data_IF_988360298923
#
_entry.id   IF_988360298923
#
_cell.length_a   1.000
_cell.length_b   1.000
_cell.length_c   1.000
_cell.angle_alpha   90.00
_cell.angle_beta   90.00
_cell.angle_gamma   90.00
#
_symmetry.space_group_name_H-M   'P 1'
#
loop_
_entity.id
_entity.type
_entity.pdbx_description
1 polymer ?
#
# COMPACT_ATOMS: atom_id res chain seq x y z
N UNK A 1 22.32 17.10 10.05
CA UNK A 1 21.68 18.22 10.73
C UNK A 1 20.04 17.71 10.23
N UNK A 2 19.04 18.22 10.48
CA UNK A 2 17.50 18.13 10.19
C UNK A 2 17.25 18.93 9.19
N UNK A 3 17.44 18.75 7.94
CA UNK A 3 16.45 19.77 6.87
C UNK A 3 15.50 20.33 7.00
N UNK A 4 15.39 21.36 7.74
CA UNK A 4 14.02 22.65 8.27
C UNK A 4 12.99 22.09 7.41
N UNK A 5 13.58 22.61 5.95
CA UNK A 5 12.88 22.82 4.72
C UNK A 5 11.80 21.13 4.79
N UNK A 6 12.82 19.53 4.93
CA UNK A 6 12.09 18.45 5.18
C UNK A 6 10.87 18.15 6.11
N UNK A 7 11.10 18.86 7.18
CA UNK A 7 10.00 19.18 8.18
C UNK A 7 9.25 19.95 8.29
N UNK A 8 9.41 20.89 7.15
CA UNK A 8 8.21 21.85 6.72
C UNK A 8 7.28 21.17 5.55
N UNK A 9 7.83 20.52 4.48
CA UNK A 9 7.17 19.54 3.68
C UNK A 9 6.36 18.66 4.18
N UNK A 10 6.97 17.65 5.07
CA UNK A 10 6.27 16.44 6.07
C UNK A 10 4.46 16.98 6.65
N UNK A 11 5.09 18.39 7.38
CA UNK A 11 3.89 19.08 8.06
C UNK A 11 2.58 19.19 7.67
N UNK A 12 3.06 19.92 6.28
CA UNK A 12 2.19 20.21 5.07
C UNK A 12 1.63 19.10 4.60
N UNK A 13 2.07 18.26 4.00
CA UNK A 13 1.38 16.58 3.51
C UNK A 13 0.70 16.48 5.09
N UNK A 14 0.96 16.10 6.33
CA UNK A 14 -0.36 15.97 7.46
C UNK A 14 -1.38 16.93 7.18
N UNK A 15 -0.63 18.56 6.85
CA UNK A 15 -2.13 19.12 6.88
C UNK A 15 -2.94 18.66 5.96
N UNK A 16 -2.42 18.85 4.67
CA UNK A 16 -3.46 17.95 3.37
C UNK A 16 -4.05 17.03 3.91
N UNK A 17 -3.61 15.95 4.26
CA UNK A 17 -4.97 14.93 4.54
C UNK A 17 -5.56 15.32 5.64
N UNK A 18 -5.11 15.91 6.69
CA UNK A 18 -5.85 16.14 7.62
C UNK A 18 -7.54 17.07 6.77
N UNK A 19 -7.10 17.89 6.13
CA UNK A 19 -8.20 18.57 5.64
C UNK A 19 -8.95 17.73 4.80
N UNK A 20 -8.40 16.58 3.98
CA UNK A 20 -9.20 15.84 3.14
C UNK A 20 -10.44 14.99 4.34
N UNK A 21 -9.66 14.54 5.33
CA UNK A 21 -10.51 13.66 6.45
C UNK A 21 -11.48 14.87 6.97
N UNK A 22 -11.04 16.24 6.96
CA UNK A 22 -12.70 17.12 7.89
C UNK A 22 -13.02 17.77 7.13
N UNK A 23 -12.94 17.86 5.59
CA UNK A 23 -13.66 18.46 4.69
C UNK A 23 -14.93 18.02 4.67
N UNK A 24 -15.72 18.59 4.21
CA UNK A 24 -17.43 18.45 3.93
C UNK A 24 -18.22 19.05 2.69
N UNK A 25 -17.33 19.36 1.64
CA UNK A 25 -17.23 19.89 0.15
C UNK A 25 -16.07 19.16 -0.72
N UNK A 26 -16.32 18.71 -1.92
CA UNK A 26 -15.67 18.57 -2.95
C UNK A 26 -14.03 19.11 -3.31
N UNK A 27 -14.49 20.87 -3.50
CA UNK A 27 -13.35 21.59 -3.32
C UNK A 27 -12.69 21.72 -2.16
N UNK A 28 -12.81 21.31 -1.22
CA UNK A 28 -12.01 21.37 0.27
C UNK A 28 -11.14 20.12 -0.14
N UNK A 29 -11.70 18.80 -0.17
CA UNK A 29 -11.22 17.65 -0.44
C UNK A 29 -10.04 17.39 -1.24
N UNK A 30 -10.33 18.42 -2.23
CA UNK A 30 -9.62 18.70 -3.87
C UNK A 30 -8.04 19.45 -3.03
N UNK A 31 -8.30 20.93 -2.91
CA UNK A 31 -7.19 21.68 -1.69
C UNK A 31 -6.52 20.51 -0.97
N UNK A 32 -7.07 19.66 -0.50
CA UNK A 32 -5.79 19.10 0.54
C UNK A 32 -5.56 17.82 -0.18
N UNK A 33 -6.44 17.21 -1.15
CA UNK A 33 -5.22 16.13 -1.95
C UNK A 33 -3.89 16.82 -2.96
N UNK A 34 -4.39 18.14 -3.06
CA UNK A 34 -3.07 19.17 -4.26
C UNK A 34 -2.10 19.57 -2.99
N UNK A 35 -2.60 19.85 -1.86
CA UNK A 35 -1.50 20.31 -0.83
C UNK A 35 -0.47 19.02 -0.44
N UNK A 36 -1.57 17.64 -0.69
CA UNK A 36 -0.29 16.10 -0.46
C UNK A 36 0.58 16.54 -1.63
N UNK A 37 0.10 16.54 -3.09
CA UNK A 37 0.67 16.21 -4.03
C UNK A 37 1.91 17.44 -4.46
N UNK A 38 1.85 18.58 -3.81
CA UNK A 38 2.95 20.24 -3.72
C UNK A 38 3.94 19.42 -2.81
N UNK A 39 3.64 19.09 -1.51
CA UNK A 39 4.14 18.82 -0.46
C UNK A 39 5.41 17.45 -0.83
N UNK A 40 4.54 16.51 -1.18
CA UNK A 40 5.52 14.93 -1.07
C UNK A 40 6.48 15.16 -1.98
N UNK A 41 6.66 15.82 -3.45
CA UNK A 41 7.64 16.14 -4.49
C UNK A 41 8.98 16.39 -4.14
N UNK A 42 9.13 17.41 -2.63
CA UNK A 42 10.47 17.28 -2.32
C UNK A 42 10.75 16.85 -1.26
N UNK A 43 9.96 15.65 -1.05
CA UNK A 43 10.31 14.76 0.09
C UNK A 43 10.55 13.30 -0.92
N UNK A 44 10.35 13.42 -2.15
CA UNK A 44 10.90 12.20 -2.77
C UNK A 44 12.09 12.47 -3.58
N UNK A 45 12.60 13.90 -3.44
CA UNK A 45 14.21 14.06 -4.45
C UNK A 45 14.71 14.10 -2.79
N UNK A 46 15.84 12.37 -3.22
CA UNK A 46 16.74 12.27 -2.06
C UNK A 46 17.90 12.42 -3.04
N UNK A 47 18.74 12.30 -2.53
CA UNK A 47 19.93 12.39 -3.08
C UNK A 47 20.72 10.87 -3.21
N UNK A 48 20.72 10.16 -2.91
CA UNK A 48 20.70 8.40 -2.25
C UNK A 48 20.30 7.72 -3.60
N UNK A 49 19.62 8.40 -4.49
CA UNK A 49 18.52 7.51 -4.63
C UNK A 49 19.21 7.75 -6.30
N UNK A 50 19.24 6.56 -7.40
CA UNK A 50 20.09 6.62 -8.48
C UNK A 50 19.16 8.00 -9.14
N UNK A 51 17.80 7.81 -9.13
CA UNK A 51 16.48 8.28 -10.25
C UNK A 51 15.46 8.38 -9.63
N UNK A 52 15.89 9.78 -8.38
CA UNK A 52 14.99 10.57 -8.14
C UNK A 52 14.17 11.48 -8.74
N UNK A 53 14.52 11.90 -9.89
CA UNK A 53 14.05 13.26 -10.62
C UNK A 53 13.02 12.37 -11.31
N UNK A 54 13.41 11.57 -12.25
CA UNK A 54 12.32 10.83 -12.95
C UNK A 54 10.96 10.52 -12.13
N UNK A 55 11.28 9.76 -10.83
CA UNK A 55 10.21 9.27 -10.39
C UNK A 55 9.38 10.39 -9.96
N UNK A 56 9.95 11.60 -9.57
CA UNK A 56 9.16 12.91 -9.16
C UNK A 56 8.52 13.64 -10.20
N UNK A 57 9.23 13.18 -11.44
CA UNK A 57 8.27 13.82 -12.44
C UNK A 57 7.17 12.98 -13.20
N UNK A 58 7.76 11.05 -13.06
CA UNK A 58 6.41 10.54 -13.16
C UNK A 58 5.48 10.84 -12.17
N UNK A 59 5.70 10.83 -10.89
CA UNK A 59 4.27 11.10 -10.00
C UNK A 59 3.43 12.65 -10.14
N UNK A 60 4.55 13.42 -10.34
CA UNK A 60 3.88 14.73 -10.85
C UNK A 60 2.71 14.56 -12.02
N UNK A 61 3.01 14.02 -13.13
CA UNK A 61 2.00 14.34 -14.03
C UNK A 61 1.26 13.35 -13.87
N UNK A 62 1.22 12.08 -13.12
CA UNK A 62 0.23 11.48 -13.05
C UNK A 62 -1.36 11.73 -12.22
N UNK A 63 0.05 12.50 -11.36
CA UNK A 63 -1.26 13.03 -9.68
C UNK A 63 -1.91 14.08 -10.23
N UNK A 64 -0.76 14.96 -11.01
CA UNK A 64 -2.35 16.59 -11.94
C UNK A 64 -2.47 16.10 -12.42
N UNK A 65 -2.38 14.74 -13.45
CA UNK A 65 -3.69 14.59 -14.66
C UNK A 65 -5.20 14.18 -13.60
N UNK A 66 -4.85 13.21 -12.43
CA UNK A 66 -5.76 12.64 -11.50
C UNK A 66 -6.30 13.69 -11.21
N UNK A 67 -6.28 14.81 -10.45
CA UNK A 67 -6.45 15.84 -10.01
C UNK A 67 -7.21 16.94 -10.63
N UNK A 68 -6.97 17.28 -12.39
CA UNK A 68 -7.36 17.83 -13.39
C UNK A 68 -8.82 17.07 -13.24
N UNK A 69 -9.00 16.19 -13.26
CA UNK A 69 -10.12 14.96 -13.74
C UNK A 69 -10.86 14.86 -12.76
N UNK A 70 -10.23 14.90 -11.46
CA UNK A 70 -11.51 14.97 -10.34
C UNK A 70 -11.89 16.88 -10.24
N UNK A 71 -11.44 17.99 -10.25
CA UNK A 71 -11.82 18.79 -10.61
C UNK A 71 -12.50 18.97 -11.79
N UNK A 72 -12.13 18.57 -12.71
CA UNK A 72 -13.43 18.62 -13.90
C UNK A 72 -14.99 17.83 -13.50
N UNK A 73 -14.74 16.58 -12.93
CA UNK A 73 -16.02 16.06 -12.67
C UNK A 73 -16.71 16.69 -11.58
N UNK A 74 -16.18 17.12 -10.89
CA UNK A 74 -16.95 18.07 -9.78
C UNK A 74 -17.54 19.27 -9.81
N UNK A 75 -16.76 20.03 -11.16
CA UNK A 75 -17.48 21.40 -11.64
C UNK A 75 -18.57 21.14 -12.48
N UNK A 76 -18.87 20.06 -13.24
CA UNK A 76 -19.61 19.06 -13.99
C UNK A 76 -20.65 18.81 -13.58
N UNK A 77 -20.28 18.12 -12.00
CA UNK A 77 -21.67 18.07 -11.52
C UNK A 77 -22.36 18.75 -10.91
N UNK A 78 -21.48 19.95 -9.84
CA UNK A 78 -22.53 21.06 -9.56
C UNK A 78 -23.20 22.15 -10.52
N UNK A 79 -22.72 21.77 -12.07
CA UNK A 79 -23.57 22.90 -12.98
C UNK A 79 -24.75 21.59 -13.42
N UNK A 80 -25.20 20.80 -13.37
CA UNK A 80 -26.55 20.06 -13.33
C UNK A 80 -27.43 19.77 -13.11
N UNK A 81 -27.75 20.94 -12.14
CA UNK A 81 -29.15 21.40 -11.34
C UNK A 81 -30.23 21.83 -12.71
N UNK A 82 -30.07 21.85 -14.27
CA UNK A 82 -31.08 22.31 -14.56
C UNK A 82 -31.22 21.81 -15.99
N UNK A 83 -30.60 20.47 -16.66
CA UNK A 83 -30.68 20.06 -18.22
C UNK A 83 -30.12 18.82 -18.28
N UNK A 84 -29.40 18.25 -17.20
CA UNK A 84 -28.56 17.06 -18.06
C UNK A 84 -29.10 15.66 -17.27
N UNK A 85 -29.50 14.35 -18.22
CA UNK A 85 -30.68 13.46 -17.77
C UNK A 85 -29.83 12.70 -17.05
N UNK A 86 -30.56 12.00 -16.11
CA UNK A 86 -30.14 11.24 -15.04
C UNK A 86 -28.85 10.18 -15.01
N UNK A 87 -28.88 9.70 -15.93
CA UNK A 87 -27.75 8.80 -16.16
C UNK A 87 -25.85 9.48 -15.83
N UNK A 88 -26.36 11.05 -16.44
CA UNK A 88 -24.73 12.15 -16.25
C UNK A 88 -24.51 11.84 -15.44
N UNK A 89 -25.06 11.54 -14.21
CA UNK A 89 -24.38 11.77 -12.95
C UNK A 89 -23.70 10.21 -12.46
N UNK A 90 -24.35 9.31 -12.74
CA UNK A 90 -23.14 8.11 -12.69
C UNK A 90 -22.11 7.85 -13.77
N UNK A 91 -21.95 8.44 -14.97
CA UNK A 91 -20.49 8.50 -15.54
C UNK A 91 -19.76 9.69 -14.30
N UNK A 92 -20.08 10.81 -13.98
CA UNK A 92 -19.60 11.80 -13.26
C UNK A 92 -19.05 11.18 -12.00
N UNK A 93 -19.62 10.39 -11.35
CA UNK A 93 -19.13 9.77 -10.22
C UNK A 93 -18.26 8.59 -10.68
N UNK A 94 -18.53 8.05 -11.49
CA UNK A 94 -17.08 6.55 -12.22
C UNK A 94 -16.05 7.55 -12.44
N UNK A 95 -15.99 8.75 -13.63
CA UNK A 95 -15.25 9.49 -13.59
C UNK A 95 -14.25 10.14 -12.30
N UNK A 96 -14.75 10.81 -11.39
CA UNK A 96 -14.46 10.90 -10.10
C UNK A 96 -13.62 9.24 -9.33
N UNK A 97 -14.24 8.30 -9.51
CA UNK A 97 -13.51 7.52 -8.74
C UNK A 97 -12.82 6.76 -9.53
N UNK A 98 -12.63 6.79 -10.90
CA UNK A 98 -11.16 6.34 -11.90
C UNK A 98 -10.49 7.72 -11.65
N UNK A 99 -10.00 8.81 -11.27
CA UNK A 99 -9.43 9.84 -10.68
C UNK A 99 -8.85 9.57 -9.60
N UNK A 100 -9.17 9.11 -7.91
CA UNK A 100 -8.82 8.86 -7.47
C UNK A 100 -8.25 7.59 -7.20
N UNK A 101 -8.74 6.34 -8.08
CA UNK A 101 -7.99 4.92 -8.23
C UNK A 101 -6.54 5.42 -9.28
N UNK A 102 -6.84 6.22 -9.74
CA UNK A 102 -5.09 6.15 -10.37
C UNK A 102 -5.00 7.04 -9.34
N UNK A 103 -4.98 8.04 -8.14
CA UNK A 103 -4.62 9.12 -7.23
C UNK A 103 -3.28 7.48 -6.29
N UNK A 104 -4.31 6.41 -6.08
CA UNK A 104 -3.83 5.46 -5.32
C UNK A 104 -2.94 4.60 -5.76
N UNK A 105 -3.01 4.36 -7.31
CA UNK A 105 -2.26 3.55 -8.33
C UNK A 105 -2.70 2.16 -8.23
N UNK A 106 -4.45 1.78 -8.35
CA UNK A 106 -4.85 1.00 -8.60
C UNK A 106 -5.09 0.63 -10.00
N UNK A 107 -4.67 -0.92 -10.60
CA UNK A 107 -5.35 -1.34 -11.51
C UNK A 107 -6.48 -0.46 -12.32
N UNK A 108 -6.87 -0.13 -13.54
CA UNK A 108 -6.11 -0.72 -14.48
C UNK A 108 -4.54 0.67 -14.48
N UNK A 109 -5.38 1.50 -13.76
CA UNK A 109 -4.35 3.03 -13.39
C UNK A 109 -2.82 2.74 -12.86
N UNK A 110 -2.31 1.75 -12.65
CA UNK A 110 -1.84 0.70 -11.50
C UNK A 110 0.22 1.51 -12.47
N UNK A 111 0.50 1.47 -13.40
CA UNK A 111 1.50 1.43 -14.22
C UNK A 111 2.77 2.30 -13.58
N UNK A 112 2.14 3.56 -13.52
CA UNK A 112 2.81 4.44 -12.53
C UNK A 112 3.42 4.55 -11.46
N UNK A 113 2.92 3.11 -10.77
CA UNK A 113 3.34 3.19 -9.17
C UNK A 113 4.10 2.40 -9.11
N UNK A 114 4.54 1.13 -9.46
CA UNK A 114 6.15 0.53 -9.29
C UNK A 114 7.17 1.18 -10.13
N UNK A 115 7.04 2.06 -10.98
CA UNK A 115 7.77 2.73 -11.75
C UNK A 115 8.39 3.49 -10.54
N UNK A 116 7.74 4.63 -10.21
CA UNK A 116 7.99 5.59 -9.17
C UNK A 116 8.41 4.70 -8.13
N UNK A 117 8.09 3.98 -7.33
CA UNK A 117 8.74 3.47 -6.66
C UNK A 117 10.07 3.06 -6.97
N UNK A 118 9.97 2.07 -7.66
CA UNK A 118 11.55 1.71 -7.67
C UNK A 118 12.67 2.78 -7.98
N UNK A 119 12.75 4.19 -7.98
CA UNK A 119 13.42 5.25 -7.90
C UNK A 119 13.86 5.64 -6.79
N UNK A 120 12.80 5.36 -5.63
CA UNK A 120 13.34 5.82 -4.54
C UNK A 120 13.73 5.53 -3.32
N UNK A 121 13.85 6.13 -2.57
CA UNK A 121 14.51 5.61 -0.87
C UNK A 121 13.59 4.91 -0.07
N UNK A 122 13.81 4.15 0.43
CA UNK A 122 13.18 3.43 1.66
C UNK A 122 12.01 4.27 2.51
N UNK A 123 12.45 5.56 2.64
CA UNK A 123 12.02 6.54 3.42
C UNK A 123 11.03 6.99 2.75
N UNK A 124 11.22 7.50 1.26
CA UNK A 124 10.03 8.17 0.34
C UNK A 124 9.39 6.56 -0.10
N UNK A 125 9.58 5.56 -0.18
CA UNK A 125 8.84 4.71 -0.52
C UNK A 125 7.78 4.39 0.75
N UNK A 126 8.05 4.29 1.33
CA UNK A 126 7.23 4.17 2.78
C UNK A 126 5.97 5.19 2.68
N UNK A 127 6.77 6.20 2.64
CA UNK A 127 5.16 7.44 2.39
C UNK A 127 3.98 6.80 1.12
N UNK A 128 4.70 6.96 0.43
CA UNK A 128 3.97 6.58 -0.71
C UNK A 128 3.29 5.51 -0.91
N UNK A 129 3.63 4.03 0.12
CA UNK A 129 2.89 2.73 0.32
C UNK A 129 1.74 3.32 1.11
N UNK A 130 2.25 4.14 1.89
CA UNK A 130 1.02 4.41 2.96
C UNK A 130 0.32 5.50 3.47
N UNK A 131 1.08 6.71 3.58
CA UNK A 131 0.49 8.25 3.76
C UNK A 131 -0.12 8.78 2.78
N UNK A 132 0.08 8.37 1.60
CA UNK A 132 -0.04 8.95 0.71
C UNK A 132 -2.10 8.53 -0.39
N UNK A 133 -1.80 7.20 0.43
CA UNK A 133 -3.11 6.38 0.39
C UNK A 133 -4.33 6.58 1.22
N UNK A 134 -4.27 6.94 2.26
CA UNK A 134 -5.08 7.40 3.44
C UNK A 134 -6.09 8.19 2.25
N UNK A 135 -5.93 9.64 2.45
CA UNK A 135 -6.84 11.10 1.46
C UNK A 135 -7.83 10.20 0.22
N UNK A 136 -6.85 9.88 -0.67
CA UNK A 136 -7.95 8.81 -2.01
C UNK A 136 -8.82 7.88 -1.49
N UNK A 137 -8.50 7.52 -0.85
CA UNK A 137 -9.06 6.29 0.21
C UNK A 137 -10.36 6.76 1.33
N UNK A 138 -10.15 7.69 1.81
CA UNK A 138 -10.99 8.13 2.63
C UNK A 138 -12.34 8.81 2.00
N UNK A 139 -11.95 9.32 0.79
CA UNK A 139 -12.72 9.99 -0.46
C UNK A 139 -13.51 8.99 -0.83
N UNK A 140 -12.91 7.85 -1.26
CA UNK A 140 -13.65 6.76 -2.51
C UNK A 140 -15.13 5.96 -1.04
N UNK A 141 -14.60 5.86 -0.27
CA UNK A 141 -15.45 5.92 0.94
C UNK A 141 -17.01 6.28 0.85
N UNK A 142 -17.17 8.06 0.42
CA UNK A 142 -18.06 8.74 0.21
C UNK A 142 -18.95 8.06 -0.94
N UNK A 143 -18.01 7.66 -1.95
CA UNK A 143 -18.69 7.48 -3.59
C UNK A 143 -18.31 6.28 -4.06
N UNK A 144 -19.37 5.42 -3.66
CA UNK A 144 -20.00 3.90 -3.99
C UNK A 144 -20.51 3.73 -5.16
N UNK A 145 -19.49 2.96 -6.22
CA UNK A 145 -20.40 2.41 -7.52
C UNK A 145 -20.22 0.87 -7.29
N UNK A 146 -20.96 0.79 -6.83
CA UNK A 146 -20.22 -1.24 -6.85
C UNK A 146 -20.10 -1.97 -7.97
N UNK A 147 -20.99 -1.80 -9.37
CA UNK A 147 -20.34 -2.65 -10.41
C UNK A 147 -18.67 -2.35 -10.60
N UNK A 148 -18.66 -1.29 -10.90
CA UNK A 148 -17.27 -0.40 -10.90
C UNK A 148 -16.14 -0.71 -10.29
N UNK A 149 -16.56 -1.05 -9.05
CA UNK A 149 -15.46 -1.44 -7.92
C UNK A 149 -15.21 -2.78 -8.12
N UNK A 150 -16.35 -3.89 -7.91
CA UNK A 150 -16.04 -5.44 -8.12
C UNK A 150 -15.16 -5.29 -9.58
N UNK A 151 -15.34 -5.23 -10.79
CA UNK A 151 -14.38 -4.63 -11.73
C UNK A 151 -12.79 -4.76 -11.58
N UNK A 152 -12.60 -3.24 -10.54
CA UNK A 152 -11.19 -2.56 -10.35
C UNK A 152 -11.03 -3.49 -9.44
N UNK A 153 -11.22 -4.21 -8.48
CA UNK A 153 -11.13 -4.92 -7.32
C UNK A 153 -10.56 -6.39 -8.25
N UNK A 154 -10.94 -7.36 -8.88
CA UNK A 154 -11.06 -8.16 -9.59
C UNK A 154 -9.67 -8.48 -10.60
N UNK A 155 -9.37 -6.87 -11.16
CA UNK A 155 -8.39 -6.35 -11.92
C UNK A 155 -7.11 -6.14 -11.09
N UNK A 156 -7.35 -5.55 -10.56
CA UNK A 156 -6.37 -5.14 -9.15
C UNK A 156 -5.74 -6.07 -8.93
N UNK A 157 -6.34 -7.29 -8.23
CA UNK A 157 -5.68 -8.19 -7.88
C UNK A 157 -4.85 -9.56 -8.61
N UNK A 158 -5.53 -9.40 -9.36
CA UNK A 158 -4.94 -10.39 -10.69
C UNK A 158 -3.76 -9.86 -11.28
N UNK A 159 -3.75 -8.42 -11.76
CA UNK A 159 -2.59 -8.24 -12.14
C UNK A 159 -1.25 -7.65 -11.29
N UNK A 160 -1.70 -7.39 -9.83
CA UNK A 160 -1.10 -7.63 -8.95
C UNK A 160 0.02 -8.92 -8.83
N UNK A 161 -0.70 -10.07 -9.02
CA UNK A 161 -0.34 -11.12 -8.73
C UNK A 161 0.76 -11.43 -9.76
N UNK A 162 0.22 -11.62 -11.01
CA UNK A 162 0.94 -12.07 -12.58
C UNK A 162 2.23 -11.04 -12.42
N UNK A 163 2.41 -9.78 -12.59
CA UNK A 163 3.38 -8.65 -12.83
C UNK A 163 4.09 -8.88 -11.54
N UNK A 164 3.53 -9.19 -10.38
CA UNK A 164 4.52 -9.30 -8.76
C UNK A 164 5.55 -10.41 -9.36
N UNK A 165 5.06 -11.68 -9.78
CA UNK A 165 6.13 -12.83 -10.06
C UNK A 165 7.65 -12.36 -10.72
N UNK A 166 7.36 -11.53 -11.57
CA UNK A 166 8.49 -11.51 -12.87
C UNK A 166 9.00 -10.20 -11.96
N UNK A 167 8.54 -9.70 -11.21
CA UNK A 167 9.87 -8.98 -10.29
C UNK A 167 11.16 -8.94 -9.73
N UNK A 168 12.33 -8.60 -10.13
CA UNK A 168 13.46 -8.71 -9.47
C UNK A 168 14.01 -7.61 -8.16
N UNK A 169 13.72 -6.03 -8.68
CA UNK A 169 13.49 -5.01 -7.58
C UNK A 169 12.65 -5.19 -6.47
N UNK A 170 12.77 -5.15 -5.19
CA UNK A 170 12.11 -5.70 -3.97
C UNK A 170 11.57 -4.25 -3.61
N UNK A 171 11.25 -2.73 -4.23
CA UNK A 171 10.65 -2.16 -3.93
C UNK A 171 9.40 -2.15 -5.36
N UNK A 172 9.93 -2.55 -6.37
CA UNK A 172 8.64 -3.22 -7.02
C UNK A 172 7.78 -4.67 -6.60
N UNK A 173 8.28 -5.70 -6.01
CA UNK A 173 7.08 -6.47 -5.44
C UNK A 173 6.83 -5.99 -4.21
N UNK A 174 7.03 -4.85 -3.06
CA UNK A 174 6.43 -4.12 -2.67
C UNK A 174 5.32 -3.57 -3.28
N UNK A 175 5.59 -2.92 -4.09
CA UNK A 175 4.36 -2.03 -5.29
C UNK A 175 3.67 -2.65 -5.12
N UNK A 176 3.99 -4.03 -5.93
CA UNK A 176 2.16 -5.04 -6.74
C UNK A 176 1.75 -5.13 -5.37
N UNK A 177 2.56 -5.90 -4.62
CA UNK A 177 1.68 -6.16 -3.09
C UNK A 177 0.90 -5.04 -2.42
N UNK A 178 1.26 -4.07 -2.07
CA UNK A 178 0.22 -2.93 -1.73
C UNK A 178 -0.69 -2.65 -2.71
N UNK A 179 -0.92 -2.77 -4.17
CA UNK A 179 -1.87 -2.83 -5.65
C UNK A 179 -3.09 -4.18 -5.17
N UNK A 180 -2.29 -5.31 -4.81
CA UNK A 180 -3.17 -6.67 -4.17
C UNK A 180 -4.03 -6.69 -2.69
N UNK A 181 -2.91 -5.57 -1.54
CA UNK A 181 -4.16 -5.44 -0.54
C UNK A 181 -4.90 -3.93 -0.39
N UNK A 182 -4.81 -2.86 -1.24
CA UNK A 182 -5.53 -1.77 -2.21
C UNK A 182 -6.73 -3.11 -2.52
N UNK A 183 -6.77 -4.01 -3.47
CA UNK A 183 -7.79 -4.20 -3.79
C UNK A 183 -9.11 -5.24 -2.30
N UNK A 184 -8.21 -5.92 -1.40
CA UNK A 184 -8.93 -6.04 -0.68
C UNK A 184 -9.50 -4.89 0.34
N UNK A 185 -9.02 -3.75 0.34
CA UNK A 185 -9.22 -2.40 0.83
C UNK A 185 -10.61 -2.11 0.82
N UNK A 186 -10.66 -2.02 -0.72
CA UNK A 186 -11.69 -1.67 -1.67
C UNK A 186 -12.98 -2.72 -1.33
N UNK A 187 -12.51 -3.96 -1.67
CA UNK A 187 -13.93 -5.08 -1.42
C UNK A 187 -14.04 -4.74 0.11
N UNK A 188 -13.96 -4.41 1.15
CA UNK A 188 -13.94 -3.89 2.60
C UNK A 188 -15.01 -2.72 2.56
N UNK A 189 -14.64 -1.44 1.57
CA UNK A 189 -15.34 -0.50 1.49
C UNK A 189 -16.97 -0.45 0.71
N UNK A 190 -17.02 -1.86 0.24
CA UNK A 190 -18.16 -2.04 -0.54
C UNK A 190 -19.42 -2.27 0.40
N UNK A 191 -18.89 -2.64 1.57
CA UNK A 191 -20.17 -2.67 2.75
C UNK A 191 -19.80 -2.33 4.20
N UNK A 192 -18.64 -2.68 4.50
CA UNK A 192 -18.27 -1.93 6.29
C UNK A 192 -17.30 -1.13 5.94
N UNK A 193 -16.60 -0.05 5.68
CA UNK A 193 -16.20 0.73 5.85
C UNK A 193 -14.81 1.11 7.24
N UNK A 194 -16.19 0.39 8.41
CA UNK A 194 -14.43 0.37 9.38
C UNK A 194 -13.40 -0.81 9.44
N UNK A 195 -13.89 -1.99 8.45
CA UNK A 195 -13.08 -3.15 8.43
C UNK A 195 -11.71 -2.66 7.20
N UNK A 196 -12.05 -1.63 6.55
CA UNK A 196 -11.11 -1.18 5.62
C UNK A 196 -10.25 -0.22 6.53
N UNK A 197 -10.22 0.49 7.76
CA UNK A 197 -9.50 1.39 8.32
C UNK A 197 -8.78 0.19 9.11
N UNK A 198 -8.92 -0.53 9.95
CA UNK A 198 -8.86 -1.81 10.51
C UNK A 198 -7.20 -2.64 9.23
N UNK A 199 -7.85 -3.08 8.10
CA UNK A 199 -6.89 -3.70 7.19
C UNK A 199 -5.62 -2.60 7.56
N UNK A 200 -6.13 -1.54 7.04
CA UNK A 200 -4.99 -0.62 6.85
C UNK A 200 -3.67 -0.22 7.81
N UNK A 201 -4.21 0.04 8.76
CA UNK A 201 -3.74 -0.01 10.08
C UNK A 201 -2.70 -1.20 10.28
N UNK A 202 -2.88 -2.46 10.33
CA UNK A 202 -2.33 -3.83 10.27
C UNK A 202 -1.75 -3.71 8.94
N UNK A 203 -1.66 -3.37 7.50
CA UNK A 203 -0.97 -3.37 6.31
C UNK A 203 0.10 -2.12 6.58
N UNK A 204 0.02 -1.21 7.46
CA UNK A 204 0.88 0.12 7.24
C UNK A 204 1.82 -0.45 8.87
N UNK A 205 1.39 -1.35 9.83
CA UNK A 205 2.30 -1.70 10.90
C UNK A 205 3.29 -3.03 10.50
N UNK A 206 2.77 -4.00 9.54
CA UNK A 206 3.61 -5.10 8.59
C UNK A 206 4.81 -4.37 7.80
N UNK A 207 4.38 -3.40 7.26
CA UNK A 207 5.17 -2.83 5.97
C UNK A 207 6.35 -1.96 6.44
N UNK A 208 5.76 -0.98 7.46
CA UNK A 208 7.01 -0.28 8.19
C UNK A 208 8.18 -1.93 8.85
N UNK A 209 7.98 -2.74 9.84
CA UNK A 209 8.53 -3.99 9.75
C UNK A 209 9.62 -4.07 8.48
N UNK A 210 9.08 -4.51 7.29
CA UNK A 210 9.66 -4.88 6.29
C UNK A 210 10.96 -3.82 6.14
N UNK A 211 10.11 -2.50 5.69
CA UNK A 211 10.99 -1.61 4.85
C UNK A 211 11.95 -1.04 5.99
N UNK A 212 12.09 -0.94 7.29
CA UNK A 212 12.90 -1.47 8.42
C UNK A 212 14.09 -2.09 8.33
N UNK A 213 13.64 -2.86 8.10
CA UNK A 213 14.72 -3.76 8.19
C UNK A 213 15.25 -3.89 6.72
N UNK A 214 15.07 -3.94 5.46
CA UNK A 214 15.81 -3.66 3.95
C UNK A 214 16.25 -2.16 4.32
N UNK A 215 16.41 -1.22 5.09
CA UNK A 215 16.81 0.06 5.23
C UNK A 215 18.02 -0.51 6.27
N UNK A 216 17.82 -0.98 7.14
CA UNK A 216 19.23 -1.44 8.11
C UNK A 216 20.14 -1.87 7.39
N UNK A 217 19.61 -3.22 6.05
CA UNK A 217 20.65 -3.70 5.67
C UNK A 217 20.97 -2.98 3.81
N UNK A 218 20.25 -1.80 4.11
CA UNK A 218 20.34 -1.24 2.73
C UNK A 218 20.80 -2.26 1.36
N UNK A 219 19.33 -3.03 1.43
CA UNK A 219 19.09 -3.92 0.24
C UNK A 219 18.28 -3.66 -0.94
N UNK A 220 17.93 -3.34 -1.98
CA UNK A 220 17.12 -2.88 -3.07
C UNK A 220 16.78 -3.95 -3.71
N UNK A 221 17.95 -5.36 -3.95
CA UNK A 221 17.35 -6.04 -5.67
C UNK A 221 17.74 -7.49 -4.16
N UNK A 222 16.56 -8.48 -4.99
CA UNK A 222 16.84 -10.36 -4.34
C UNK A 222 17.96 -10.35 -4.42
N UNK A 223 19.23 -10.32 -5.57
CA UNK A 223 20.42 -10.93 -5.66
C UNK A 223 21.00 -10.59 -3.99
N UNK A 224 20.93 -9.17 -3.47
CA UNK A 224 21.36 -8.62 -2.20
C UNK A 224 20.91 -9.51 -1.05
N UNK A 225 20.00 -9.87 -0.97
CA UNK A 225 18.81 -10.34 0.24
C UNK A 225 20.19 -11.93 0.08
N UNK A 226 20.23 -12.78 -0.16
CA UNK A 226 21.49 -13.65 -0.13
C UNK A 226 22.50 -13.59 0.28
N UNK A 227 23.40 -12.74 0.30
CA UNK A 227 24.71 -12.22 0.97
C UNK A 227 24.33 -11.71 2.54
N UNK A 228 23.65 -11.10 2.33
CA UNK A 228 23.08 -10.10 3.83
C UNK A 228 22.65 -10.84 4.79
N UNK A 229 21.50 -12.20 4.53
CA UNK A 229 20.73 -12.80 5.61
C UNK A 229 21.76 -13.42 6.01
N UNK A 230 22.92 -14.21 5.53
CA UNK A 230 23.47 -15.30 6.09
C UNK A 230 24.12 -14.67 7.29
N UNK A 231 24.54 -13.40 7.42
CA UNK A 231 25.20 -12.83 8.56
C UNK A 231 24.66 -13.38 9.92
N UNK A 232 23.27 -13.60 10.23
CA UNK A 232 22.83 -13.86 11.61
C UNK A 232 21.37 -14.75 10.99
N UNK A 233 21.27 -15.52 11.85
CA UNK A 233 20.08 -16.45 11.60
C UNK A 233 18.96 -16.21 12.03
N UNK A 234 18.88 -14.79 13.35
CA UNK A 234 17.80 -14.09 14.05
C UNK A 234 16.72 -13.12 13.16
N UNK A 235 18.07 -12.51 12.37
CA UNK A 235 17.72 -11.71 10.93
C UNK A 235 16.60 -12.43 9.86
N UNK A 236 17.37 -13.68 9.75
CA UNK A 236 16.60 -14.20 8.72
C UNK A 236 15.49 -15.00 8.66
N UNK A 237 15.18 -15.31 9.84
CA UNK A 237 14.02 -15.94 10.95
C UNK A 237 13.17 -14.52 10.97
N UNK A 238 13.23 -13.99 11.30
CA UNK A 238 12.35 -12.57 11.26
C UNK A 238 12.11 -12.02 9.61
N UNK A 239 13.01 -12.11 9.06
CA UNK A 239 12.75 -11.23 7.42
C UNK A 239 11.29 -12.32 7.19
N UNK A 240 11.61 -14.30 7.04
CA UNK A 240 11.01 -14.51 6.46
C UNK A 240 9.55 -14.37 7.09
N UNK A 241 9.54 -14.44 8.74
CA UNK A 241 8.40 -14.33 9.36
C UNK A 241 7.25 -13.21 8.69
N UNK A 242 8.34 -11.83 8.80
CA UNK A 242 7.37 -11.12 8.54
C UNK A 242 6.75 -11.17 6.89
N UNK A 243 7.51 -11.29 6.35
CA UNK A 243 6.55 -11.86 4.46
C UNK A 243 5.49 -12.87 4.44
N UNK A 244 5.98 -13.40 5.84
CA UNK A 244 4.53 -14.45 5.65
C UNK A 244 3.12 -13.68 6.12
N UNK A 245 3.89 -13.10 7.04
CA UNK A 245 2.41 -12.08 7.74
C UNK A 245 2.18 -11.02 6.45
N UNK A 246 2.60 -10.59 5.49
CA UNK A 246 2.05 -9.75 4.51
C UNK A 246 1.45 -10.89 3.64
N UNK A 247 1.61 -12.05 3.65
CA UNK A 247 0.87 -13.21 2.66
C UNK A 247 -0.46 -13.26 3.40
N UNK A 248 -0.29 -12.95 4.63
CA UNK A 248 -1.52 -13.41 5.58
C UNK A 248 -1.92 -15.13 6.03
N UNK A 249 -0.73 -15.55 6.24
CA UNK A 249 -1.02 -16.61 6.73
C UNK A 249 -1.51 -17.17 8.25
N UNK A 250 -2.65 -17.88 8.36
CA UNK A 250 -3.54 -18.13 9.85
C UNK A 250 -2.11 -17.64 11.09
N UNK A 251 -1.23 -17.99 11.58
CA UNK A 251 -0.90 -17.99 12.64
C UNK A 251 -0.04 -16.46 12.68
N UNK A 252 -0.35 -15.13 12.03
CA UNK A 252 0.01 -14.06 11.35
C UNK A 252 -1.00 -13.29 11.53
N UNK A 253 -0.25 -11.88 12.21
CA UNK A 253 -2.08 -10.74 11.99
C UNK A 253 -2.15 -10.17 11.08
N UNK A 254 -1.36 -10.26 9.63
CA UNK A 254 -2.05 -9.91 8.50
C UNK A 254 -3.07 -10.81 7.90
N UNK A 255 -3.63 -12.30 8.16
CA UNK A 255 -4.45 -12.75 8.12
C UNK A 255 -5.61 -12.70 8.70
N UNK A 256 -5.90 -12.09 9.75
CA UNK A 256 -7.43 -10.87 10.87
C UNK A 256 -8.02 -10.22 9.57
N UNK A 257 -7.42 -9.57 8.95
CA UNK A 257 -8.19 -8.01 7.83
C UNK A 257 -8.78 -9.32 6.70
N UNK A 258 -7.99 -10.14 6.26
CA UNK A 258 -8.38 -11.09 5.25
C UNK A 258 -9.52 -11.62 5.66
N UNK A 259 -9.50 -12.36 6.64
CA UNK A 259 -10.43 -13.19 7.55
C UNK A 259 -11.97 -12.06 7.45
N UNK A 260 -11.61 -11.48 8.37
CA UNK A 260 -13.01 -10.62 8.35
C UNK A 260 -13.59 -9.68 7.16
N UNK A 261 -13.10 -9.25 6.01
CA UNK A 261 -13.42 -8.62 4.67
C UNK A 261 -13.96 -10.54 4.09
N UNK A 262 -13.21 -11.90 3.84
CA UNK A 262 -14.20 -12.51 3.32
C UNK A 262 -15.43 -12.65 3.92
N UNK A 263 -15.17 -13.09 5.42
CA UNK A 263 -16.84 -13.11 6.36
C UNK A 263 -17.76 -11.98 5.93
N UNK A 264 -17.16 -10.72 5.51
CA UNK A 264 -18.82 -9.58 5.29
C UNK A 264 -19.06 -10.07 3.91
N UNK A 265 -17.80 -10.51 2.93
CA UNK A 265 -18.75 -10.51 1.78
C UNK A 265 -19.39 -11.64 1.60
N UNK A 266 -19.13 -12.65 2.23
CA UNK A 266 -20.01 -14.22 1.96
C UNK A 266 -21.40 -13.67 2.50
N UNK A 267 -21.46 -12.99 3.93
CA UNK A 267 -22.73 -12.58 4.42
C UNK A 267 -23.44 -11.55 3.73
N UNK A 268 -23.11 -10.75 2.81
CA UNK A 268 -23.59 -10.29 1.73
C UNK A 268 -23.54 -10.55 0.44
N UNK A 269 -23.60 -11.95 0.44
CA UNK A 269 -23.70 -12.51 -1.35
C UNK A 269 -22.84 -11.99 -2.03
N UNK A 270 -21.54 -12.05 -1.89
CA UNK A 270 -20.86 -11.99 -2.99
C UNK A 270 -19.73 -13.33 -2.66
N UNK A 271 -19.92 -13.93 -3.10
CA UNK A 271 -19.26 -15.59 -3.49
C UNK A 271 -18.41 -15.17 -4.46
N UNK A 272 -18.48 -14.81 -5.57
CA UNK A 272 -18.09 -14.99 -6.66
C UNK A 272 -16.55 -13.65 -6.47
N UNK A 273 -16.42 -12.89 -6.26
CA UNK A 273 -15.86 -11.90 -5.38
C UNK A 273 -14.68 -12.20 -4.78
N UNK A 274 -14.84 -12.86 -3.79
CA UNK A 274 -14.43 -13.42 -2.20
C UNK A 274 -13.48 -15.00 -2.50
N UNK A 275 -13.87 -15.77 -3.77
CA UNK A 275 -13.09 -16.71 -4.42
C UNK A 275 -12.58 -16.23 -5.19
N UNK A 276 -12.76 -15.19 -6.29
CA UNK A 276 -11.05 -14.49 -6.63
C UNK A 276 -10.53 -14.02 -5.94
N UNK A 277 -10.65 -12.96 -5.06
CA UNK A 277 -9.94 -12.99 -3.82
C UNK A 277 -8.72 -13.58 -3.43
N UNK A 278 -9.48 -14.61 -2.99
CA UNK A 278 -8.85 -15.74 -2.27
C UNK A 278 -7.90 -16.38 -3.17
N UNK A 279 -8.45 -16.65 -4.41
CA UNK A 279 -7.42 -17.68 -4.96
C UNK A 279 -6.57 -16.65 -5.76
N UNK A 280 -7.22 -15.20 -6.04
CA UNK A 280 -5.29 -14.53 -6.64
C UNK A 280 -4.49 -14.15 -5.39
N UNK A 281 -5.08 -14.38 -4.07
CA UNK A 281 -3.99 -14.38 -3.19
C UNK A 281 -2.79 -15.32 -3.19
N UNK A 282 -2.83 -16.36 -3.94
CA UNK A 282 -1.66 -17.39 -3.61
C UNK A 282 -0.48 -16.97 -4.80
N UNK A 283 -1.06 -15.91 -5.62
CA UNK A 283 0.06 -15.47 -6.61
C UNK A 283 1.20 -15.00 -5.89
N UNK A 284 0.53 -13.63 -4.70
CA UNK A 284 1.22 -13.10 -4.07
C UNK A 284 2.36 -13.80 -3.13
N UNK A 285 1.44 -14.95 -2.93
CA UNK A 285 2.08 -15.61 -1.79
C UNK A 285 3.21 -16.67 -1.90
N UNK A 286 3.33 -16.87 -3.68
CA UNK A 286 4.13 -17.55 -4.68
C UNK A 286 5.39 -16.70 -4.50
N UNK A 287 5.35 -15.57 -4.88
CA UNK A 287 6.60 -14.43 -5.03
C UNK A 287 7.20 -14.03 -4.02
N UNK A 288 6.74 -13.97 -2.49
CA UNK A 288 7.00 -14.06 -1.51
C UNK A 288 7.83 -15.30 -0.95
N UNK A 289 6.99 -16.73 -1.03
CA UNK A 289 7.73 -17.66 -0.63
C UNK A 289 9.07 -17.80 -1.42
N UNK A 290 8.95 -17.24 -2.92
CA UNK A 290 10.52 -17.14 -3.69
C UNK A 290 11.56 -16.64 -3.01
N UNK A 291 11.45 -15.23 -2.37
CA UNK A 291 11.83 -14.49 -1.57
C UNK A 291 12.50 -15.14 -0.73
N UNK A 292 11.73 -15.56 -0.01
CA UNK A 292 11.98 -16.05 1.56
C UNK A 292 13.17 -17.73 1.38
N UNK A 293 12.42 -18.41 -0.08
CA UNK A 293 13.03 -19.67 0.29
C UNK A 293 14.65 -19.10 -0.02
N UNK A 294 15.00 -18.37 -1.23
CA UNK A 294 16.32 -18.11 -1.82
C UNK A 294 17.09 -17.76 -0.81
N UNK A 295 16.57 -17.35 0.37
CA UNK A 295 17.56 -16.90 1.80
C UNK A 295 17.53 -18.40 2.44
N UNK A 296 16.20 -19.20 2.51
CA UNK A 296 16.54 -20.66 3.39
C UNK A 296 17.52 -21.69 2.48
N UNK A 297 17.24 -22.29 1.36
CA UNK A 297 17.90 -23.18 0.80
C UNK A 297 18.68 -23.36 -0.27
N UNK A 298 20.32 -22.40 -0.49
CA UNK A 298 20.68 -22.22 -1.08
C UNK A 298 22.48 -22.22 -0.27
N UNK A 299 23.39 -23.69 -0.51
CA UNK A 299 24.50 -23.84 0.36
C UNK A 299 25.51 -22.08 0.76
N UNK A 300 24.62 -22.01 1.91
CA UNK A 300 25.49 -20.56 2.26
C UNK A 300 26.62 -20.31 2.68
N UNK A 301 27.68 -20.03 1.70
CA UNK A 301 29.23 -19.95 2.02
C UNK A 301 28.77 -18.70 3.53
N UNK A 302 29.02 -19.56 4.43
CA UNK A 302 29.08 -18.62 5.82
C UNK A 302 30.36 -17.75 5.90
N UNK A 303 30.44 -16.64 5.91
CA UNK A 303 31.80 -16.33 6.13
C UNK A 303 32.35 -16.30 7.13
N UNK A 304 33.77 -17.02 7.45
CA UNK A 304 34.16 -17.46 9.19
C UNK A 304 34.41 -16.26 9.95
N UNK A 305 34.40 -14.96 9.25
CA UNK A 305 34.19 -13.60 10.37
C UNK A 305 33.23 -13.75 10.90
N UNK A 306 32.86 -14.13 12.14
CA UNK A 306 32.14 -13.42 13.01
C UNK A 306 32.21 -12.42 13.15
N UNK A 307 31.08 -11.07 12.67
CA UNK A 307 31.10 -9.54 12.82
C UNK A 307 29.76 -10.10 13.66
N UNK A 308 30.45 -9.71 14.90
CA UNK A 308 29.09 -9.37 16.17
C UNK A 308 28.25 -8.08 15.52
N UNK A 309 27.53 -8.19 14.30
CA UNK A 309 26.32 -7.18 14.51
C UNK A 309 25.54 -7.61 15.73
N UNK A 310 25.29 -6.54 16.70
CA UNK A 310 24.17 -6.82 17.74
C UNK A 310 23.16 -6.20 16.76
N UNK A 311 22.08 -7.27 16.68
CA UNK A 311 21.07 -6.71 16.23
C UNK A 311 19.82 -5.54 17.01
N UNK A 312 20.07 -4.42 16.02
CA UNK A 312 19.52 -3.64 17.35
C UNK A 312 17.85 -4.41 17.84
N UNK A 313 17.64 -4.18 19.80
CA UNK A 313 16.87 -4.85 20.03
C UNK A 313 15.21 -4.06 19.56
N UNK A 314 15.52 -2.51 19.16
CA UNK A 314 14.59 -2.34 18.72
C UNK A 314 13.80 -2.63 17.43
N UNK A 315 14.37 -3.20 16.68
CA UNK A 315 13.86 -3.94 15.66
C UNK A 315 13.54 -5.25 15.67
N UNK A 316 14.51 -6.25 16.75
CA UNK A 316 13.24 -7.50 17.73
C UNK A 316 12.29 -6.96 18.06
N UNK A 317 11.82 -6.08 19.42
CA UNK A 317 10.94 -5.45 19.57
C UNK A 317 9.67 -5.15 18.47
N UNK A 318 9.84 -4.28 17.92
CA UNK A 318 8.75 -4.38 16.85
C UNK A 318 8.12 -5.11 15.72
N UNK A 319 9.27 -6.25 15.38
CA UNK A 319 8.81 -7.55 15.14
C UNK A 319 8.42 -8.69 15.49
N UNK A 320 8.48 -8.74 16.91
CA UNK A 320 7.67 -9.74 17.79
C UNK A 320 6.77 -9.15 18.21
N UNK A 321 6.40 -7.81 18.49
CA UNK A 321 4.50 -6.96 18.42
C UNK A 321 4.04 -7.42 16.73
N UNK A 322 4.13 -7.37 16.06
CA UNK A 322 3.73 -7.45 14.68
C UNK A 322 3.76 -9.10 14.45
N UNK A 323 4.18 -9.64 15.35
CA UNK A 323 4.15 -11.41 14.68
C UNK A 323 3.13 -12.32 15.37
N UNK A 324 3.24 -11.54 16.82
CA UNK A 324 2.07 -12.32 18.18
C UNK A 324 0.88 -11.40 18.15
N UNK A 325 0.79 -10.46 17.21
CA UNK A 325 -0.41 -9.65 17.19
C UNK A 325 -1.58 -10.29 16.99
N UNK A 326 -1.68 -11.37 16.17
CA UNK A 326 -3.44 -12.11 16.07
C UNK A 326 -3.50 -12.82 17.32
N UNK A 327 -2.55 -13.11 18.25
CA UNK A 327 -3.25 -13.63 19.23
C UNK A 327 -3.30 -12.93 20.34
N UNK A 328 -3.21 -11.08 20.55
CA UNK A 328 -3.67 -10.02 21.14
C UNK A 328 -4.85 -9.66 21.19
N UNK A 329 -5.23 -9.55 19.31
CA UNK A 329 -6.39 -9.14 19.06
C UNK A 329 -7.23 -9.94 19.54
N UNK A 330 -7.19 -11.00 19.00
CA UNK A 330 -8.30 -12.19 19.22
C UNK A 330 -8.36 -12.38 20.84
N UNK A 331 -7.81 -12.12 22.00
CA UNK A 331 -7.73 -11.94 23.34
C UNK A 331 -8.51 -11.13 23.69
N UNK A 332 -7.80 -9.86 23.33
CA UNK A 332 -8.58 -9.18 23.35
C UNK A 332 -10.32 -9.46 23.00
N UNK A 333 -10.84 -9.49 21.95
CA UNK A 333 -12.05 -9.33 21.98
C UNK A 333 -13.15 -10.53 22.57
N UNK A 334 -12.35 -11.48 23.25
CA UNK A 334 -12.60 -12.25 24.17
C UNK A 334 -12.75 -11.82 25.52
N UNK A 335 -12.58 -10.21 25.77
CA UNK A 335 -12.48 -10.10 26.85
C UNK A 335 -13.96 -8.56 26.83
N UNK A 336 -14.57 -8.39 26.03
CA UNK A 336 -15.40 -7.85 25.37
C UNK A 336 -16.76 -8.48 24.85
#
# INVERSE_FOLDING_TARGET
>A
MLNIHKIMFFNTMIFGTLIVISAYSWFSMWIGLEINLLSIIPLLKSPKSLYPSEASMKYFITQSLASTILLLAVLLMSNLNEFMPQNSSLFLIILINSALLMKIGMAPFHWWFPEVIEGLSWNSSFLLLTWQKLGPMIILTYNLTINFFIFVIIFSSLVSGIWGVNQISLRKILAYSSINHMAWMLASILYFKTIWLTYFIIYTLISVNIIVMFKYLNIFWLKQLFSSMNQSKMKKLFFILNFLSLAGLPPFLGFMPKWLITNNLIENNFYTVSIILIASTLLPLFFYMRMTFSTLTFSTNEVLLKTEEKFNFKIILLNFFSLSGLLTCTNIYNLF
#
